data_IF_155176687538
#
_entry.id   IF_155176687538
#
_cell.length_a   1.000
_cell.length_b   1.000
_cell.length_c   1.000
_cell.angle_alpha   90.00
_cell.angle_beta   90.00
_cell.angle_gamma   90.00
#
_symmetry.space_group_name_H-M   'P 1'
#
loop_
_entity.id
_entity.type
_entity.pdbx_description
1 polymer ?
2 polymer ?
3 non-polymer ?
4 water ?
#
# COMPACT_ATOMS: atom_id res chain seq x y z
N UNK A 1 28.71 20.41 -2.52
CA UNK A 1 29.32 19.05 -2.66
C UNK A 1 28.85 18.11 -1.56
N UNK A 2 28.14 17.05 -1.96
CA UNK A 2 27.57 16.13 -0.98
C UNK A 2 28.55 15.09 -0.46
N UNK A 3 28.49 14.85 0.84
CA UNK A 3 29.26 13.79 1.45
C UNK A 3 28.68 12.44 1.04
N UNK A 4 29.43 11.39 1.33
CA UNK A 4 29.00 10.02 1.15
C UNK A 4 27.74 9.75 1.98
N UNK A 5 27.63 10.38 3.15
CA UNK A 5 26.52 10.12 4.06
C UNK A 5 25.21 10.71 3.53
N UNK A 6 25.32 11.85 2.85
CA UNK A 6 24.16 12.49 2.28
C UNK A 6 23.74 11.77 1.03
N UNK A 7 24.70 11.29 0.23
CA UNK A 7 24.34 10.48 -0.93
C UNK A 7 23.68 9.18 -0.48
N UNK A 8 24.30 8.49 0.47
CA UNK A 8 23.74 7.27 1.05
C UNK A 8 22.27 7.41 1.52
N UNK A 9 21.93 8.52 2.18
CA UNK A 9 20.58 8.77 2.69
C UNK A 9 19.60 8.96 1.53
N UNK A 10 20.05 9.65 0.48
CA UNK A 10 19.20 9.79 -0.69
C UNK A 10 18.98 8.39 -1.29
N UNK A 11 20.03 7.57 -1.25
CA UNK A 11 19.96 6.27 -1.90
C UNK A 11 19.01 5.34 -1.17
N UNK A 12 19.08 5.39 0.16
CA UNK A 12 18.15 4.63 0.96
C UNK A 12 16.69 5.04 0.67
N UNK A 13 16.47 6.34 0.46
CA UNK A 13 15.14 6.88 0.04
C UNK A 13 14.72 6.41 -1.34
N UNK A 14 15.64 6.50 -2.29
CA UNK A 14 15.48 5.90 -3.63
C UNK A 14 15.03 4.43 -3.50
N UNK A 15 15.67 3.68 -2.60
CA UNK A 15 15.41 2.26 -2.43
C UNK A 15 13.94 1.97 -2.09
N UNK A 16 13.29 2.89 -1.39
CA UNK A 16 11.88 2.73 -1.04
C UNK A 16 10.88 2.87 -2.22
N UNK A 17 11.25 3.58 -3.29
CA UNK A 17 10.42 3.58 -4.50
C UNK A 17 10.75 2.35 -5.35
N UNK A 18 12.05 2.00 -5.42
CA UNK A 18 12.51 0.86 -6.22
C UNK A 18 12.43 -0.41 -5.40
N UNK A 19 11.25 -1.02 -5.37
CA UNK A 19 10.97 -2.13 -4.46
C UNK A 19 11.55 -3.43 -4.94
N UNK A 20 11.60 -3.62 -6.26
CA UNK A 20 12.18 -4.81 -6.84
C UNK A 20 13.71 -4.71 -6.95
N UNK A 21 14.26 -3.57 -6.51
CA UNK A 21 15.70 -3.35 -6.46
C UNK A 21 16.41 -3.41 -7.79
N UNK A 22 15.72 -3.05 -8.87
CA UNK A 22 16.33 -3.01 -10.20
C UNK A 22 17.33 -1.85 -10.36
N UNK A 23 17.24 -0.86 -9.48
CA UNK A 23 18.08 0.32 -9.58
C UNK A 23 17.39 1.37 -10.42
N UNK A 24 16.09 1.15 -10.71
CA UNK A 24 15.29 2.19 -11.33
C UNK A 24 13.88 2.27 -10.74
N UNK A 25 13.30 3.47 -10.76
CA UNK A 25 11.88 3.68 -10.49
C UNK A 25 11.12 3.63 -11.84
N UNK A 26 10.25 2.62 -12.01
CA UNK A 26 9.35 2.56 -13.19
C UNK A 26 8.04 3.28 -12.89
N UNK A 27 7.18 3.44 -13.89
CA UNK A 27 5.91 4.14 -13.73
C UNK A 27 4.94 3.43 -12.78
N UNK A 28 5.06 2.11 -12.67
CA UNK A 28 4.16 1.31 -11.85
C UNK A 28 4.63 1.30 -10.39
N UNK A 29 5.94 1.30 -10.19
CA UNK A 29 6.52 1.56 -8.87
C UNK A 29 6.23 2.97 -8.35
N UNK A 30 6.17 3.96 -9.24
CA UNK A 30 5.90 5.34 -8.82
C UNK A 30 4.47 5.48 -8.33
N UNK A 31 3.55 5.00 -9.16
CA UNK A 31 2.12 4.92 -8.88
C UNK A 31 1.79 4.21 -7.57
N UNK A 32 2.32 3.01 -7.35
CA UNK A 32 2.14 2.32 -6.06
C UNK A 32 2.62 3.13 -4.85
N UNK A 33 3.77 3.82 -4.96
CA UNK A 33 4.33 4.64 -3.87
C UNK A 33 3.55 5.92 -3.56
N UNK A 34 3.05 6.60 -4.59
CA UNK A 34 2.25 7.83 -4.42
C UNK A 34 0.87 7.54 -3.82
N UNK A 35 0.19 6.49 -4.28
CA UNK A 35 -1.11 6.04 -3.68
C UNK A 35 -1.00 5.76 -2.20
N UNK A 36 0.03 4.98 -1.84
CA UNK A 36 0.31 4.57 -0.48
C UNK A 36 0.45 5.79 0.40
N UNK A 37 1.17 6.81 -0.07
CA UNK A 37 1.33 8.08 0.66
C UNK A 37 0.09 9.00 0.62
N UNK A 38 -0.96 8.53 -0.03
CA UNK A 38 -2.23 9.24 0.02
C UNK A 38 -2.50 10.29 -1.03
N UNK A 39 -1.55 10.58 -1.89
CA UNK A 39 -1.82 11.40 -3.06
C UNK A 39 -2.64 10.52 -3.98
N UNK A 40 -3.62 11.07 -4.68
CA UNK A 40 -4.35 10.27 -5.66
C UNK A 40 -3.84 10.63 -7.05
N UNK A 41 -2.77 9.95 -7.49
CA UNK A 41 -2.17 10.28 -8.76
C UNK A 41 -2.97 9.68 -9.93
N UNK A 42 -2.97 10.39 -11.06
CA UNK A 42 -3.69 9.96 -12.26
C UNK A 42 -2.71 9.36 -13.24
N UNK A 43 -3.19 8.44 -14.08
CA UNK A 43 -2.30 7.75 -15.02
C UNK A 43 -1.45 8.74 -15.80
N UNK A 44 -2.06 9.84 -16.25
CA UNK A 44 -1.36 10.84 -17.05
C UNK A 44 -0.47 11.75 -16.21
N UNK A 45 -0.90 11.99 -14.97
CA UNK A 45 -0.04 12.66 -14.00
C UNK A 45 1.27 11.90 -13.72
N UNK A 46 1.25 10.57 -13.83
CA UNK A 46 2.46 9.74 -13.58
C UNK A 46 3.42 9.81 -14.80
N UNK A 47 2.85 9.88 -16.01
CA UNK A 47 3.63 10.01 -17.24
C UNK A 47 4.45 11.31 -17.26
N UNK A 48 3.93 12.35 -16.62
CA UNK A 48 4.63 13.60 -16.61
C UNK A 48 5.72 13.53 -15.56
N UNK A 49 5.40 12.97 -14.39
CA UNK A 49 6.41 12.80 -13.34
C UNK A 49 7.61 12.08 -13.93
N UNK A 50 7.39 10.90 -14.54
CA UNK A 50 8.42 10.09 -15.17
C UNK A 50 9.23 10.85 -16.24
N UNK A 51 8.53 11.49 -17.18
CA UNK A 51 9.18 12.15 -18.30
C UNK A 51 10.06 13.33 -17.89
N UNK A 52 9.70 13.99 -16.78
CA UNK A 52 10.40 15.18 -16.38
C UNK A 52 11.71 14.87 -15.65
N UNK A 53 11.80 13.68 -15.02
CA UNK A 53 13.04 13.28 -14.30
C UNK A 53 13.99 12.35 -15.06
N UNK A 54 13.45 11.54 -15.96
CA UNK A 54 14.27 10.63 -16.79
C UNK A 54 14.92 11.40 -17.94
N UNK A 55 16.23 11.56 -17.90
CA UNK A 55 16.92 12.39 -18.91
C UNK A 55 17.52 11.61 -20.07
N UNK A 56 17.51 10.28 -19.99
CA UNK A 56 18.09 9.46 -21.04
C UNK A 56 17.05 8.64 -21.84
N UNK A 57 15.78 8.97 -21.69
CA UNK A 57 14.76 8.32 -22.49
C UNK A 57 14.61 6.85 -22.18
N UNK A 58 14.85 6.46 -20.94
CA UNK A 58 14.75 5.04 -20.65
C UNK A 58 13.33 4.69 -20.24
N UNK A 59 12.56 5.70 -19.84
CA UNK A 59 11.24 5.48 -19.22
C UNK A 59 11.37 5.11 -17.74
N UNK A 60 12.56 5.31 -17.16
CA UNK A 60 12.81 4.99 -15.77
C UNK A 60 13.77 5.98 -15.19
N UNK A 61 13.65 6.18 -13.89
CA UNK A 61 14.55 7.02 -13.16
C UNK A 61 15.52 6.15 -12.41
N UNK A 62 16.78 6.30 -12.75
CA UNK A 62 17.84 5.69 -11.98
C UNK A 62 18.32 6.63 -10.84
N UNK A 63 19.20 6.07 -10.02
CA UNK A 63 19.67 6.77 -8.85
C UNK A 63 20.25 8.17 -9.22
N UNK A 64 21.05 8.25 -10.27
CA UNK A 64 21.63 9.56 -10.71
C UNK A 64 20.60 10.60 -11.17
N UNK A 65 19.61 10.18 -11.96
CA UNK A 65 18.47 11.06 -12.28
C UNK A 65 17.71 11.47 -10.99
N UNK A 66 17.43 10.53 -10.09
CA UNK A 66 16.76 10.81 -8.82
C UNK A 66 17.58 11.76 -7.95
N UNK A 67 18.90 11.57 -7.98
CA UNK A 67 19.81 12.40 -7.23
C UNK A 67 19.86 13.85 -7.68
N UNK A 68 19.81 14.12 -8.98
CA UNK A 68 19.61 15.51 -9.45
C UNK A 68 18.32 16.04 -8.83
N UNK A 69 17.23 15.30 -9.03
CA UNK A 69 15.92 15.75 -8.58
C UNK A 69 16.02 16.20 -7.12
N UNK A 70 16.60 15.35 -6.29
CA UNK A 70 16.62 15.54 -4.86
C UNK A 70 17.73 16.48 -4.37
N UNK A 71 18.49 17.09 -5.27
CA UNK A 71 19.50 18.08 -4.88
C UNK A 71 19.40 19.40 -5.66
N UNK A 72 18.39 19.54 -6.51
CA UNK A 72 18.10 20.79 -7.20
C UNK A 72 17.93 21.94 -6.21
N UNK A 73 18.44 23.11 -6.62
CA UNK A 73 18.28 24.38 -5.93
C UNK A 73 16.89 24.55 -5.39
N UNK A 74 16.82 25.20 -4.23
CA UNK A 74 15.57 25.71 -3.70
C UNK A 74 15.88 26.84 -2.72
N UNK A 75 15.13 27.94 -2.84
CA UNK A 75 15.16 29.03 -1.87
C UNK A 75 14.79 28.60 -0.44
N UNK A 76 15.09 29.46 0.50
CA UNK A 76 14.81 29.16 1.89
C UNK A 76 13.30 29.04 2.25
N UNK A 77 12.49 29.91 1.66
CA UNK A 77 11.04 29.90 1.80
C UNK A 77 10.45 28.59 1.25
N UNK A 78 10.82 28.22 0.03
CA UNK A 78 10.37 26.97 -0.56
C UNK A 78 10.78 25.76 0.32
N UNK A 79 12.04 25.75 0.76
CA UNK A 79 12.59 24.69 1.62
C UNK A 79 11.91 24.57 2.98
N UNK A 80 11.54 25.70 3.62
CA UNK A 80 10.77 25.66 4.87
C UNK A 80 9.43 24.96 4.69
N UNK A 81 8.69 25.41 3.67
CA UNK A 81 7.40 24.83 3.40
C UNK A 81 7.57 23.38 2.93
N UNK A 82 8.75 23.03 2.45
CA UNK A 82 8.96 21.64 2.10
C UNK A 82 8.93 20.78 3.37
N UNK A 83 9.75 21.14 4.36
CA UNK A 83 9.79 20.44 5.66
C UNK A 83 8.38 20.41 6.28
N UNK A 84 7.72 21.58 6.27
CA UNK A 84 6.39 21.71 6.80
C UNK A 84 5.40 20.76 6.11
N UNK A 85 5.33 20.81 4.78
CA UNK A 85 4.49 19.87 4.02
C UNK A 85 4.72 18.40 4.40
N UNK A 86 5.97 18.06 4.73
CA UNK A 86 6.32 16.70 5.10
C UNK A 86 5.89 16.38 6.53
N UNK A 87 6.05 17.35 7.42
CA UNK A 87 5.54 17.22 8.79
C UNK A 87 4.02 16.98 8.79
N UNK A 88 3.29 17.66 7.92
CA UNK A 88 1.81 17.52 7.90
C UNK A 88 1.40 16.24 7.21
N UNK A 89 2.28 15.66 6.44
CA UNK A 89 1.98 14.37 5.82
C UNK A 89 1.93 13.30 6.93
N UNK A 90 2.81 13.44 7.91
CA UNK A 90 2.85 12.56 9.09
C UNK A 90 1.62 12.77 9.98
N UNK A 91 1.50 14.01 10.47
CA UNK A 91 0.40 14.46 11.30
C UNK A 91 -0.77 14.10 10.34
N UNK A 92 -1.51 13.09 10.77
CA UNK A 92 -2.62 12.48 10.05
C UNK A 92 -3.85 12.88 10.84
N UNK A 93 -3.68 12.96 12.17
CA UNK A 93 -4.75 13.28 13.14
C UNK A 93 -4.77 14.75 13.51
N UNK A 94 -3.92 15.53 12.83
CA UNK A 94 -3.84 17.00 12.89
C UNK A 94 -3.60 17.56 14.28
N UNK A 95 -2.76 16.87 15.06
CA UNK A 95 -2.62 17.20 16.46
C UNK A 95 -1.46 18.16 16.71
N UNK A 96 -0.69 18.51 15.68
CA UNK A 96 0.49 19.37 15.80
C UNK A 96 1.81 18.65 16.15
N UNK A 97 1.76 17.35 16.34
CA UNK A 97 2.95 16.60 16.76
C UNK A 97 2.98 15.24 16.08
N UNK A 98 4.17 14.70 15.91
CA UNK A 98 4.29 13.41 15.27
C UNK A 98 4.38 12.40 16.40
N UNK A 99 3.45 11.47 16.41
CA UNK A 99 3.39 10.46 17.43
C UNK A 99 3.90 9.14 16.85
N UNK A 100 4.19 8.23 17.77
CA UNK A 100 4.55 6.87 17.46
C UNK A 100 3.71 6.33 16.32
N UNK A 101 2.40 6.50 16.45
CA UNK A 101 1.46 5.97 15.45
C UNK A 101 1.58 6.65 14.08
N UNK A 102 1.78 7.97 14.05
CA UNK A 102 2.01 8.66 12.77
C UNK A 102 3.15 7.96 12.03
N UNK A 103 4.27 7.83 12.73
CA UNK A 103 5.48 7.28 12.17
C UNK A 103 5.26 5.87 11.67
N UNK A 104 4.60 5.07 12.50
CA UNK A 104 4.32 3.68 12.19
C UNK A 104 3.46 3.66 10.92
N UNK A 105 2.52 4.58 10.84
CA UNK A 105 1.67 4.64 9.66
C UNK A 105 2.49 4.90 8.39
N UNK A 106 3.43 5.86 8.49
CA UNK A 106 4.24 6.30 7.35
C UNK A 106 5.35 5.30 6.94
N UNK A 107 5.98 4.65 7.91
CA UNK A 107 7.01 3.64 7.64
C UNK A 107 6.41 2.48 6.89
N UNK A 108 5.16 2.15 7.19
CA UNK A 108 4.44 1.02 6.62
C UNK A 108 4.03 1.28 5.16
N UNK A 109 3.61 2.53 4.88
CA UNK A 109 3.23 2.97 3.53
C UNK A 109 4.41 2.95 2.59
N UNK A 110 5.57 3.34 3.11
CA UNK A 110 6.80 3.27 2.35
C UNK A 110 7.45 1.85 2.30
N UNK A 111 6.81 0.88 2.97
CA UNK A 111 7.27 -0.48 2.97
C UNK A 111 8.52 -0.73 3.79
N UNK A 112 8.67 0.03 4.87
CA UNK A 112 9.76 -0.23 5.81
C UNK A 112 9.31 -1.35 6.70
N UNK A 113 10.23 -2.26 6.99
CA UNK A 113 9.86 -3.43 7.79
C UNK A 113 10.41 -3.19 9.17
N UNK A 114 9.78 -2.28 9.89
CA UNK A 114 10.26 -1.80 11.18
C UNK A 114 9.50 -2.41 12.33
N UNK A 115 10.21 -2.73 13.41
CA UNK A 115 9.55 -3.24 14.61
C UNK A 115 9.15 -2.03 15.36
N UNK A 116 8.29 -2.23 16.37
CA UNK A 116 7.84 -1.15 17.23
C UNK A 116 8.95 -0.58 18.10
N UNK A 117 9.88 -1.44 18.47
CA UNK A 117 11.07 -1.05 19.22
C UNK A 117 11.91 -0.06 18.40
N UNK A 118 12.04 -0.35 17.10
CA UNK A 118 12.81 0.47 16.18
C UNK A 118 12.11 1.79 15.89
N UNK A 119 10.79 1.75 15.92
CA UNK A 119 9.98 2.95 15.75
C UNK A 119 10.03 3.83 16.98
N UNK A 120 9.96 3.18 18.15
CA UNK A 120 10.04 3.86 19.43
C UNK A 120 11.42 4.52 19.64
N UNK A 121 12.48 3.85 19.22
CA UNK A 121 13.81 4.47 19.24
C UNK A 121 13.93 5.67 18.29
N UNK A 122 13.16 5.63 17.20
CA UNK A 122 13.08 6.76 16.29
C UNK A 122 12.31 7.88 16.97
N UNK A 123 11.29 7.54 17.75
CA UNK A 123 10.52 8.57 18.48
C UNK A 123 11.35 9.15 19.62
N UNK A 124 11.88 8.27 20.46
CA UNK A 124 12.78 8.58 21.56
C UNK A 124 13.90 9.57 21.20
N UNK A 125 14.62 9.33 20.09
CA UNK A 125 15.78 10.16 19.69
C UNK A 125 15.46 11.57 19.17
N UNK A 126 14.23 11.77 18.70
CA UNK A 126 13.79 13.05 18.20
C UNK A 126 13.19 13.88 19.34
N UNK A 127 12.66 13.20 20.36
CA UNK A 127 11.75 13.81 21.35
C UNK A 127 12.32 15.03 22.09
N UNK A 128 13.46 14.92 22.75
CA UNK A 128 14.02 16.14 23.36
C UNK A 128 13.31 16.77 24.56
N UNK A 129 12.03 17.07 24.43
CA UNK A 129 11.32 17.68 25.56
C UNK A 129 10.66 16.61 26.41
N UNK A 130 10.99 15.34 26.13
CA UNK A 130 10.44 14.19 26.85
C UNK A 130 8.91 14.01 26.88
N UNK A 131 8.17 14.58 25.94
CA UNK A 131 6.71 14.40 25.94
C UNK A 131 6.17 13.15 25.23
N UNK A 132 7.05 12.36 24.60
CA UNK A 132 6.60 11.16 23.89
C UNK A 132 6.17 11.39 22.43
N UNK A 133 6.21 12.64 21.97
CA UNK A 133 5.92 12.98 20.58
C UNK A 133 6.89 14.03 20.00
N UNK A 134 6.85 14.20 18.68
CA UNK A 134 7.78 15.07 17.98
C UNK A 134 7.08 16.32 17.44
N UNK A 135 7.33 17.45 18.08
CA UNK A 135 6.75 18.70 17.60
C UNK A 135 7.48 19.21 16.37
N UNK A 136 7.00 20.33 15.82
CA UNK A 136 7.60 21.00 14.67
C UNK A 136 9.10 21.32 14.79
N UNK A 137 9.50 22.02 15.86
CA UNK A 137 10.92 22.27 16.16
C UNK A 137 11.79 21.03 16.19
N UNK A 138 11.41 20.01 16.93
CA UNK A 138 12.32 18.89 17.04
C UNK A 138 12.32 18.01 15.78
N UNK A 139 11.28 18.17 14.97
CA UNK A 139 11.24 17.66 13.59
C UNK A 139 12.32 18.36 12.77
N UNK A 140 12.30 19.70 12.77
CA UNK A 140 13.29 20.49 12.02
C UNK A 140 14.68 20.07 12.43
N UNK A 141 14.85 19.84 13.72
CA UNK A 141 16.15 19.58 14.31
C UNK A 141 16.77 18.21 13.96
N UNK A 142 15.98 17.15 13.96
CA UNK A 142 16.49 15.83 13.66
C UNK A 142 16.73 15.69 12.16
N UNK A 143 16.06 16.53 11.36
CA UNK A 143 16.35 16.66 9.92
C UNK A 143 17.63 17.47 9.68
N UNK A 144 18.21 17.99 10.76
CA UNK A 144 19.42 18.78 10.69
C UNK A 144 19.17 20.10 9.92
N UNK A 145 17.99 20.69 10.10
CA UNK A 145 17.50 21.84 9.34
C UNK A 145 17.17 23.04 10.25
N UNK A 146 17.86 23.14 11.38
CA UNK A 146 17.55 24.16 12.40
C UNK A 146 17.40 25.60 11.88
N UNK A 147 18.34 26.09 11.10
CA UNK A 147 18.27 27.51 10.73
C UNK A 147 16.99 27.91 9.96
N UNK A 148 16.25 26.91 9.49
CA UNK A 148 15.01 27.13 8.74
C UNK A 148 13.83 27.33 9.65
N UNK A 149 13.84 26.66 10.80
CA UNK A 149 12.77 26.80 11.76
C UNK A 149 12.95 28.14 12.48
N UNK B 1 18.56 8.75 13.28
CA UNK B 1 19.38 9.76 12.52
C UNK B 1 19.14 9.65 11.00
N UNK B 2 19.77 8.64 10.41
CA UNK B 2 19.59 8.32 9.02
C UNK B 2 18.16 7.87 8.73
N UNK B 3 17.53 7.16 9.65
CA UNK B 3 16.12 6.75 9.43
C UNK B 3 15.16 7.92 9.25
N UNK B 4 15.29 8.88 10.15
CA UNK B 4 14.49 10.10 10.07
C UNK B 4 14.74 10.78 8.74
N UNK B 5 16.00 10.98 8.39
CA UNK B 5 16.31 11.71 7.17
C UNK B 5 15.90 10.94 5.91
N UNK B 6 16.03 9.62 5.94
CA UNK B 6 15.61 8.73 4.85
C UNK B 6 14.12 8.88 4.59
N UNK B 7 13.34 8.92 5.65
CA UNK B 7 11.90 9.08 5.50
C UNK B 7 11.63 10.45 4.97
N UNK B 8 12.43 11.40 5.40
CA UNK B 8 12.19 12.77 5.01
C UNK B 8 12.37 12.90 3.50
N UNK B 9 13.41 12.26 3.00
CA UNK B 9 13.81 12.44 1.64
C UNK B 9 12.84 11.74 0.71
N UNK B 10 12.30 10.61 1.16
CA UNK B 10 11.27 9.90 0.38
C UNK B 10 9.95 10.69 0.27
N UNK B 11 9.52 11.26 1.40
CA UNK B 11 8.28 12.02 1.47
C UNK B 11 8.44 13.36 0.76
N UNK B 12 9.61 14.00 0.89
CA UNK B 12 9.98 15.16 0.09
C UNK B 12 9.93 14.86 -1.41
N UNK B 13 10.37 13.67 -1.80
CA UNK B 13 10.36 13.29 -3.21
C UNK B 13 8.93 13.18 -3.65
N UNK B 14 8.09 12.48 -2.87
CA UNK B 14 6.66 12.35 -3.20
C UNK B 14 6.10 13.74 -3.50
N UNK B 15 6.40 14.67 -2.59
CA UNK B 15 5.99 16.05 -2.72
C UNK B 15 6.52 16.75 -3.97
N UNK B 16 7.77 16.47 -4.34
CA UNK B 16 8.29 17.02 -5.60
C UNK B 16 7.56 16.48 -6.86
N UNK B 17 7.30 15.16 -6.90
CA UNK B 17 6.64 14.54 -8.05
C UNK B 17 5.26 15.08 -8.24
N UNK B 18 4.56 15.30 -7.13
CA UNK B 18 3.22 15.90 -7.12
C UNK B 18 3.28 17.30 -7.70
N UNK B 19 4.35 18.00 -7.38
CA UNK B 19 4.57 19.36 -7.85
C UNK B 19 4.75 19.39 -9.38
N UNK B 20 5.45 18.38 -9.91
CA UNK B 20 5.70 18.21 -11.34
C UNK B 20 4.40 17.93 -12.11
N UNK B 21 3.52 17.13 -11.51
CA UNK B 21 2.27 16.74 -12.15
C UNK B 21 1.39 17.97 -12.35
N UNK B 22 1.40 18.89 -11.40
CA UNK B 22 0.53 20.06 -11.41
C UNK B 22 1.32 21.32 -11.75
N UNK C 1 -26.00 -22.43 5.90
CA UNK C 1 -25.14 -22.83 7.08
C UNK C 1 -23.73 -23.26 6.68
N UNK C 2 -22.73 -22.48 7.10
CA UNK C 2 -21.30 -22.72 6.76
C UNK C 2 -20.55 -23.65 7.74
N UNK C 3 -19.50 -24.31 7.24
CA UNK C 3 -18.63 -25.12 8.12
C UNK C 3 -17.79 -24.24 9.06
N UNK C 4 -17.16 -24.86 10.06
CA UNK C 4 -16.15 -24.18 10.86
C UNK C 4 -14.94 -23.83 9.97
N UNK C 5 -14.67 -24.67 8.97
CA UNK C 5 -13.64 -24.43 7.94
C UNK C 5 -13.86 -23.15 7.10
N UNK C 6 -15.06 -23.02 6.51
CA UNK C 6 -15.43 -21.84 5.73
C UNK C 6 -15.55 -20.55 6.58
N UNK C 7 -15.84 -20.68 7.88
CA UNK C 7 -15.78 -19.50 8.74
C UNK C 7 -14.35 -18.99 8.94
N UNK C 8 -13.40 -19.90 9.16
CA UNK C 8 -11.98 -19.53 9.35
C UNK C 8 -11.35 -18.88 8.11
N UNK C 9 -11.57 -19.46 6.94
CA UNK C 9 -11.12 -18.83 5.71
C UNK C 9 -11.64 -17.39 5.63
N UNK C 10 -12.94 -17.18 5.78
CA UNK C 10 -13.50 -15.81 5.78
C UNK C 10 -12.85 -14.92 6.85
N UNK C 11 -12.70 -15.46 8.07
CA UNK C 11 -12.05 -14.75 9.16
C UNK C 11 -10.61 -14.35 8.81
N UNK C 12 -9.87 -15.24 8.15
CA UNK C 12 -8.50 -14.94 7.69
C UNK C 12 -8.39 -13.76 6.68
N UNK C 13 -9.32 -13.68 5.73
CA UNK C 13 -9.48 -12.54 4.81
C UNK C 13 -9.89 -11.23 5.53
N UNK C 14 -10.79 -11.35 6.49
CA UNK C 14 -11.13 -10.25 7.37
C UNK C 14 -9.88 -9.65 8.03
N UNK C 15 -9.04 -10.53 8.57
CA UNK C 15 -7.84 -10.16 9.31
C UNK C 15 -6.84 -9.42 8.41
N UNK C 16 -7.01 -9.59 7.11
CA UNK C 16 -6.23 -8.80 6.17
C UNK C 16 -6.70 -7.33 6.14
N UNK C 17 -8.02 -7.11 6.04
CA UNK C 17 -8.61 -5.76 6.08
C UNK C 17 -8.45 -5.00 7.43
N UNK C 18 -8.71 -5.69 8.55
CA UNK C 18 -8.59 -5.16 9.91
C UNK C 18 -7.14 -5.18 10.42
N UNK C 19 -6.37 -4.16 10.07
CA UNK C 19 -4.94 -4.21 10.33
C UNK C 19 -4.50 -3.93 11.77
N UNK C 20 -5.28 -3.17 12.54
CA UNK C 20 -4.92 -2.89 13.94
C UNK C 20 -5.36 -4.00 14.91
N UNK C 21 -6.08 -4.99 14.39
CA UNK C 21 -6.55 -6.09 15.22
C UNK C 21 -7.73 -5.72 16.09
N UNK C 22 -8.43 -4.64 15.71
CA UNK C 22 -9.57 -4.12 16.46
C UNK C 22 -10.75 -5.11 16.51
N UNK C 23 -10.77 -6.06 15.57
CA UNK C 23 -11.91 -6.92 15.35
C UNK C 23 -12.96 -6.29 14.42
N UNK C 24 -12.62 -5.12 13.85
CA UNK C 24 -13.53 -4.38 12.98
C UNK C 24 -12.72 -3.64 11.94
N UNK C 25 -13.37 -3.43 10.81
CA UNK C 25 -12.82 -2.70 9.68
C UNK C 25 -13.37 -1.28 9.74
N UNK C 26 -12.52 -0.29 10.00
CA UNK C 26 -12.96 1.12 9.97
C UNK C 26 -12.85 1.68 8.54
N UNK C 27 -13.27 2.93 8.32
CA UNK C 27 -13.29 3.52 6.97
C UNK C 27 -11.91 3.93 6.52
N UNK C 28 -10.98 4.03 7.46
CA UNK C 28 -9.61 4.33 7.09
C UNK C 28 -8.95 3.03 6.57
N UNK C 29 -9.09 1.96 7.34
CA UNK C 29 -8.62 0.64 6.95
C UNK C 29 -9.21 0.11 5.62
N UNK C 30 -10.51 0.32 5.39
CA UNK C 30 -11.13 0.05 4.10
C UNK C 30 -10.53 0.89 2.96
N UNK C 31 -10.43 2.21 3.12
CA UNK C 31 -9.76 3.08 2.12
C UNK C 31 -8.37 2.59 1.70
N UNK C 32 -7.58 2.09 2.66
CA UNK C 32 -6.23 1.58 2.42
C UNK C 32 -6.17 0.25 1.65
N UNK C 33 -7.06 -0.69 1.93
CA UNK C 33 -7.08 -1.98 1.22
C UNK C 33 -7.50 -1.78 -0.24
N UNK C 34 -8.66 -1.14 -0.46
CA UNK C 34 -9.12 -0.79 -1.81
C UNK C 34 -7.97 -0.28 -2.67
N UNK C 35 -7.35 0.81 -2.23
CA UNK C 35 -6.24 1.47 -2.95
C UNK C 35 -5.06 0.53 -3.25
N UNK C 36 -4.58 -0.18 -2.24
CA UNK C 36 -3.56 -1.20 -2.48
C UNK C 36 -3.93 -2.24 -3.60
N UNK C 37 -5.19 -2.69 -3.66
CA UNK C 37 -5.65 -3.55 -4.77
C UNK C 37 -5.89 -2.80 -6.09
N UNK C 38 -5.87 -1.48 -6.00
CA UNK C 38 -5.93 -0.62 -7.18
C UNK C 38 -7.32 -0.17 -7.61
N UNK C 39 -8.22 0.07 -6.67
CA UNK C 39 -9.60 0.45 -6.99
C UNK C 39 -9.86 1.96 -7.11
N UNK C 40 -9.04 2.78 -6.45
CA UNK C 40 -9.19 4.24 -6.44
C UNK C 40 -10.58 4.72 -5.93
N UNK C 41 -10.94 4.35 -4.68
CA UNK C 41 -12.20 4.77 -4.04
C UNK C 41 -12.22 6.24 -3.60
N UNK C 42 -13.42 6.83 -3.57
CA UNK C 42 -13.64 8.25 -3.24
C UNK C 42 -14.07 8.39 -1.76
N UNK C 43 -14.21 9.59 -1.22
CA UNK C 43 -14.60 9.74 0.20
C UNK C 43 -16.00 9.19 0.47
N UNK C 44 -16.98 9.63 -0.31
CA UNK C 44 -18.39 9.27 -0.11
C UNK C 44 -18.69 7.80 -0.42
N UNK C 45 -17.92 7.21 -1.31
CA UNK C 45 -18.16 5.84 -1.67
C UNK C 45 -17.84 4.92 -0.50
N UNK C 46 -16.70 5.16 0.15
CA UNK C 46 -16.30 4.44 1.35
C UNK C 46 -17.37 4.58 2.45
N UNK C 47 -17.85 5.81 2.64
CA UNK C 47 -18.98 6.13 3.50
C UNK C 47 -20.14 5.20 3.16
N UNK C 48 -20.50 5.12 1.87
CA UNK C 48 -21.55 4.20 1.36
C UNK C 48 -21.25 2.70 1.49
N UNK C 49 -19.98 2.29 1.43
CA UNK C 49 -19.59 0.87 1.63
C UNK C 49 -19.83 0.40 3.06
N UNK C 50 -19.46 1.27 4.02
CA UNK C 50 -19.55 0.99 5.45
C UNK C 50 -21.03 1.08 5.82
N UNK C 51 -21.71 2.10 5.28
CA UNK C 51 -23.12 2.29 5.61
C UNK C 51 -23.94 1.09 5.15
N UNK C 52 -23.55 0.48 4.05
CA UNK C 52 -24.34 -0.64 3.63
C UNK C 52 -24.14 -1.88 4.50
N UNK C 53 -22.92 -2.15 4.94
CA UNK C 53 -22.62 -3.38 5.70
C UNK C 53 -22.76 -3.26 7.24
N UNK C 54 -22.37 -2.13 7.81
CA UNK C 54 -22.57 -1.84 9.23
C UNK C 54 -24.06 -1.77 9.57
N UNK C 55 -24.50 -2.69 10.43
CA UNK C 55 -25.91 -2.81 10.75
C UNK C 55 -26.22 -2.29 12.15
N UNK C 56 -25.20 -2.18 12.99
CA UNK C 56 -25.47 -1.78 14.37
C UNK C 56 -25.18 -0.31 14.67
N UNK C 57 -24.75 0.45 13.67
CA UNK C 57 -24.49 1.87 13.81
C UNK C 57 -23.12 2.22 14.37
N UNK C 58 -22.25 1.22 14.52
CA UNK C 58 -20.98 1.49 15.11
C UNK C 58 -20.12 2.30 14.16
N UNK C 59 -20.50 2.30 12.88
CA UNK C 59 -19.67 2.92 11.82
C UNK C 59 -18.37 2.18 11.46
N UNK C 60 -18.32 0.87 11.75
CA UNK C 60 -17.25 0.00 11.31
C UNK C 60 -17.87 -1.36 10.97
N UNK C 61 -17.09 -2.28 10.41
CA UNK C 61 -17.65 -3.57 10.10
C UNK C 61 -17.01 -4.64 10.98
N UNK C 62 -17.84 -5.33 11.76
CA UNK C 62 -17.28 -6.32 12.63
C UNK C 62 -17.38 -7.66 11.90
N UNK C 63 -16.72 -8.68 12.44
CA UNK C 63 -16.65 -9.94 11.73
C UNK C 63 -18.00 -10.53 11.31
N UNK C 64 -19.03 -10.36 12.14
CA UNK C 64 -20.35 -10.91 11.83
C UNK C 64 -21.03 -10.20 10.67
N UNK C 65 -20.74 -8.92 10.49
CA UNK C 65 -21.40 -8.19 9.43
C UNK C 65 -20.67 -8.50 8.13
N UNK C 66 -19.33 -8.56 8.23
CA UNK C 66 -18.51 -9.03 7.13
C UNK C 66 -18.99 -10.41 6.74
N UNK C 67 -18.97 -11.33 7.71
CA UNK C 67 -19.46 -12.68 7.49
C UNK C 67 -20.79 -12.69 6.70
N UNK C 68 -21.73 -11.85 7.12
CA UNK C 68 -23.02 -11.76 6.44
C UNK C 68 -22.88 -11.31 5.00
N UNK C 69 -22.05 -10.30 4.77
CA UNK C 69 -21.85 -9.74 3.44
C UNK C 69 -21.28 -10.80 2.49
N UNK C 70 -20.32 -11.57 2.98
CA UNK C 70 -19.59 -12.56 2.15
C UNK C 70 -20.30 -13.91 2.01
N UNK C 71 -21.45 -14.09 2.62
CA UNK C 71 -22.12 -15.37 2.47
C UNK C 71 -23.52 -15.21 1.91
N UNK C 72 -23.72 -14.18 1.11
CA UNK C 72 -25.05 -13.80 0.63
C UNK C 72 -25.45 -14.65 -0.59
N UNK C 73 -26.69 -15.07 -0.66
CA UNK C 73 -27.18 -15.85 -1.80
C UNK C 73 -26.63 -15.23 -3.08
N UNK C 74 -26.01 -16.06 -3.93
CA UNK C 74 -25.57 -15.62 -5.26
C UNK C 74 -25.89 -16.69 -6.30
N UNK C 75 -26.39 -16.28 -7.47
CA UNK C 75 -26.61 -17.23 -8.57
C UNK C 75 -25.34 -17.66 -9.26
N UNK C 76 -25.42 -18.75 -10.02
CA UNK C 76 -24.29 -19.32 -10.75
C UNK C 76 -23.64 -18.34 -11.74
N UNK C 77 -24.44 -17.52 -12.41
CA UNK C 77 -23.90 -16.51 -13.30
C UNK C 77 -23.06 -15.49 -12.58
N UNK C 78 -23.50 -15.03 -11.42
CA UNK C 78 -22.72 -14.01 -10.73
C UNK C 78 -21.50 -14.59 -9.97
N UNK C 79 -21.62 -15.81 -9.48
CA UNK C 79 -20.51 -16.49 -8.86
C UNK C 79 -19.36 -16.65 -9.84
N UNK C 80 -19.70 -17.00 -11.08
CA UNK C 80 -18.69 -17.15 -12.13
C UNK C 80 -18.05 -15.83 -12.45
N UNK C 81 -18.87 -14.78 -12.53
CA UNK C 81 -18.34 -13.48 -12.86
C UNK C 81 -17.46 -12.95 -11.73
N UNK C 82 -17.82 -13.27 -10.51
CA UNK C 82 -16.99 -12.95 -9.35
C UNK C 82 -15.63 -13.66 -9.38
N UNK C 83 -15.63 -14.93 -9.78
CA UNK C 83 -14.37 -15.70 -9.95
C UNK C 83 -13.46 -15.17 -11.08
N UNK C 84 -14.08 -14.84 -12.21
CA UNK C 84 -13.41 -14.16 -13.31
C UNK C 84 -12.93 -12.78 -12.90
N UNK C 85 -13.77 -12.04 -12.17
CA UNK C 85 -13.29 -10.75 -11.66
C UNK C 85 -12.09 -10.90 -10.74
N UNK C 86 -12.06 -11.95 -9.91
CA UNK C 86 -10.85 -12.18 -9.09
C UNK C 86 -9.63 -12.56 -9.94
N UNK C 87 -9.84 -13.42 -10.93
CA UNK C 87 -8.77 -13.89 -11.79
C UNK C 87 -8.11 -12.73 -12.48
N UNK C 88 -8.91 -11.88 -13.11
CA UNK C 88 -8.42 -10.69 -13.81
C UNK C 88 -7.67 -9.73 -12.90
N UNK C 89 -8.09 -9.60 -11.65
CA UNK C 89 -7.31 -8.75 -10.78
C UNK C 89 -5.91 -9.31 -10.52
N UNK C 90 -5.84 -10.64 -10.37
CA UNK C 90 -4.54 -11.28 -10.20
C UNK C 90 -3.64 -10.98 -11.36
N UNK C 91 -4.20 -11.00 -12.57
CA UNK C 91 -3.47 -11.05 -13.85
C UNK C 91 -3.24 -9.69 -14.54
N UNK C 92 -2.46 -8.82 -13.90
CA UNK C 92 -2.29 -7.42 -14.37
C UNK C 92 -1.44 -7.26 -15.63
N UNK C 93 -0.76 -8.33 -16.02
CA UNK C 93 -0.02 -8.39 -17.28
C UNK C 93 -0.85 -9.07 -18.38
N UNK C 94 -2.07 -9.51 -18.03
CA UNK C 94 -3.07 -9.96 -19.01
C UNK C 94 -2.57 -11.10 -19.90
N UNK C 95 -1.90 -12.06 -19.29
CA UNK C 95 -1.39 -13.19 -20.04
C UNK C 95 -2.39 -14.35 -20.06
N UNK C 96 -3.44 -14.24 -19.26
CA UNK C 96 -4.48 -15.26 -19.06
C UNK C 96 -4.01 -16.35 -18.12
N UNK C 97 -2.91 -16.11 -17.41
CA UNK C 97 -2.43 -17.04 -16.40
C UNK C 97 -1.96 -16.28 -15.18
N UNK C 98 -2.10 -16.90 -14.02
CA UNK C 98 -1.58 -16.34 -12.81
C UNK C 98 -0.19 -16.94 -12.68
N UNK C 99 0.79 -16.06 -12.64
CA UNK C 99 2.15 -16.41 -12.46
C UNK C 99 2.55 -16.16 -11.02
N UNK C 100 3.72 -16.69 -10.67
CA UNK C 100 4.37 -16.36 -9.42
C UNK C 100 4.41 -14.85 -9.24
N UNK C 101 4.86 -14.14 -10.26
CA UNK C 101 4.99 -12.69 -10.20
C UNK C 101 3.66 -12.09 -9.76
N UNK C 102 2.57 -12.44 -10.45
CA UNK C 102 1.22 -11.97 -10.10
C UNK C 102 0.85 -12.29 -8.66
N UNK C 103 0.97 -13.58 -8.33
CA UNK C 103 0.65 -14.03 -6.99
C UNK C 103 1.44 -13.25 -5.95
N UNK C 104 2.73 -13.09 -6.17
CA UNK C 104 3.56 -12.29 -5.28
C UNK C 104 3.12 -10.82 -5.20
N UNK C 105 2.58 -10.25 -6.27
CA UNK C 105 2.11 -8.87 -6.18
C UNK C 105 0.91 -8.70 -5.21
N UNK C 106 -0.17 -9.42 -5.47
CA UNK C 106 -1.37 -9.35 -4.65
C UNK C 106 -1.13 -9.72 -3.18
N UNK C 107 -0.30 -10.75 -2.91
CA UNK C 107 0.00 -11.11 -1.53
C UNK C 107 0.66 -9.91 -0.83
N UNK C 108 1.56 -9.23 -1.52
CA UNK C 108 2.19 -8.03 -0.97
C UNK C 108 1.18 -6.90 -0.80
N UNK C 109 0.36 -6.70 -1.82
CA UNK C 109 -0.69 -5.68 -1.77
C UNK C 109 -1.59 -5.79 -0.56
N UNK C 110 -1.83 -7.02 -0.11
CA UNK C 110 -2.69 -7.30 1.03
C UNK C 110 -1.89 -7.46 2.34
N UNK C 111 -0.61 -7.10 2.30
CA UNK C 111 0.24 -7.16 3.48
C UNK C 111 0.41 -8.55 4.08
N UNK C 112 0.52 -9.57 3.23
CA UNK C 112 0.62 -10.96 3.68
C UNK C 112 2.00 -11.40 4.15
N UNK C 113 3.03 -10.61 3.84
CA UNK C 113 4.42 -10.97 4.21
C UNK C 113 4.89 -12.39 3.95
N UNK C 114 5.06 -12.74 2.69
CA UNK C 114 5.24 -14.12 2.30
C UNK C 114 6.54 -14.36 1.56
N UNK C 115 7.32 -15.32 2.05
CA UNK C 115 8.52 -15.76 1.34
C UNK C 115 8.18 -16.68 0.17
N UNK C 116 9.18 -16.84 -0.69
CA UNK C 116 8.99 -17.41 -2.01
C UNK C 116 8.70 -18.90 -2.01
N UNK C 117 8.93 -19.57 -0.90
CA UNK C 117 8.65 -21.01 -0.84
C UNK C 117 7.17 -21.22 -0.66
N UNK C 118 6.57 -20.49 0.30
CA UNK C 118 5.13 -20.59 0.55
C UNK C 118 4.38 -20.13 -0.70
N UNK C 119 4.90 -19.09 -1.36
CA UNK C 119 4.32 -18.62 -2.61
C UNK C 119 4.39 -19.69 -3.72
N UNK C 120 5.57 -20.30 -3.91
CA UNK C 120 5.75 -21.30 -4.96
C UNK C 120 4.90 -22.53 -4.70
N UNK C 121 4.73 -22.88 -3.42
CA UNK C 121 3.90 -24.03 -3.01
C UNK C 121 2.42 -23.79 -3.29
N UNK C 122 2.02 -22.51 -3.35
CA UNK C 122 0.66 -22.12 -3.77
C UNK C 122 0.50 -22.38 -5.24
N UNK C 123 1.57 -22.11 -5.99
CA UNK C 123 1.58 -22.29 -7.45
C UNK C 123 1.59 -23.79 -7.81
N UNK C 124 2.48 -24.57 -7.20
CA UNK C 124 2.58 -26.03 -7.39
C UNK C 124 1.28 -26.79 -7.11
N UNK C 125 0.54 -26.33 -6.09
CA UNK C 125 -0.71 -26.94 -5.67
C UNK C 125 -1.84 -26.63 -6.63
N UNK C 126 -1.87 -25.41 -7.15
CA UNK C 126 -2.91 -25.06 -8.10
C UNK C 126 -2.54 -25.46 -9.55
N UNK C 127 -1.24 -25.50 -9.85
CA UNK C 127 -0.73 -25.93 -11.15
C UNK C 127 -0.88 -27.45 -11.44
N UNK C 128 -2.01 -27.86 -11.99
CA UNK C 128 -2.29 -29.27 -12.19
C UNK C 128 -1.88 -29.83 -13.56
N UNK C 129 -1.25 -28.99 -14.40
CA UNK C 129 -0.68 -29.44 -15.69
C UNK C 129 0.84 -29.25 -15.74
N UNK C 130 1.36 -28.43 -14.83
CA UNK C 130 2.79 -28.34 -14.65
C UNK C 130 3.48 -27.40 -15.62
N UNK C 131 2.83 -26.30 -15.99
CA UNK C 131 3.51 -25.29 -16.79
C UNK C 131 4.07 -24.14 -15.94
N UNK C 132 3.91 -24.22 -14.63
CA UNK C 132 4.38 -23.20 -13.68
C UNK C 132 3.46 -22.00 -13.46
N UNK C 133 2.30 -22.02 -14.11
CA UNK C 133 1.30 -20.97 -13.98
C UNK C 133 -0.08 -21.54 -13.69
N UNK C 134 -1.01 -20.68 -13.27
CA UNK C 134 -2.36 -21.09 -12.96
C UNK C 134 -3.34 -20.51 -13.99
N UNK C 135 -3.91 -21.38 -14.82
CA UNK C 135 -4.82 -20.89 -15.85
C UNK C 135 -6.25 -20.78 -15.35
N UNK C 136 -7.11 -20.17 -16.16
CA UNK C 136 -8.52 -20.11 -15.81
C UNK C 136 -9.07 -21.38 -15.13
N UNK C 137 -8.89 -22.55 -15.71
CA UNK C 137 -9.49 -23.77 -15.20
C UNK C 137 -8.87 -24.26 -13.88
N UNK C 138 -7.55 -24.14 -13.77
CA UNK C 138 -6.90 -24.53 -12.53
C UNK C 138 -7.43 -23.70 -11.34
N UNK C 139 -7.49 -22.37 -11.53
CA UNK C 139 -8.04 -21.40 -10.58
C UNK C 139 -9.50 -21.70 -10.18
N UNK C 140 -10.37 -21.95 -11.16
CA UNK C 140 -11.73 -22.38 -10.86
C UNK C 140 -11.75 -23.65 -10.00
N UNK C 141 -10.74 -24.51 -10.15
CA UNK C 141 -10.67 -25.82 -9.46
C UNK C 141 -10.15 -25.78 -8.02
N UNK C 142 -9.26 -24.84 -7.70
CA UNK C 142 -8.86 -24.67 -6.29
C UNK C 142 -9.87 -23.84 -5.45
N UNK C 143 -10.75 -23.11 -6.11
CA UNK C 143 -11.80 -22.40 -5.39
C UNK C 143 -13.06 -23.29 -5.27
N UNK C 144 -12.87 -24.58 -5.58
CA UNK C 144 -13.90 -25.62 -5.53
C UNK C 144 -15.18 -25.24 -6.29
N UNK C 145 -14.99 -24.57 -7.43
CA UNK C 145 -16.10 -24.13 -8.27
C UNK C 145 -15.95 -24.64 -9.71
N UNK C 146 -15.31 -25.80 -9.85
CA UNK C 146 -15.09 -26.45 -11.13
C UNK C 146 -16.31 -26.41 -12.06
N UNK C 147 -17.49 -26.68 -11.50
CA UNK C 147 -18.77 -26.71 -12.24
C UNK C 147 -19.13 -25.38 -12.93
N UNK C 148 -18.74 -24.26 -12.30
CA UNK C 148 -18.90 -22.92 -12.86
C UNK C 148 -18.01 -22.71 -14.07
N UNK C 149 -16.91 -23.44 -14.15
CA UNK C 149 -16.07 -23.37 -15.35
C UNK C 149 -16.68 -24.18 -16.47
N UNK D 2 -5.60 -23.15 3.10
CA UNK D 2 -6.36 -21.86 3.28
C UNK D 2 -5.84 -20.66 2.47
N UNK D 3 -4.62 -20.76 1.95
CA UNK D 3 -3.93 -19.60 1.36
C UNK D 3 -4.54 -19.09 0.05
N UNK D 4 -5.08 -20.01 -0.75
CA UNK D 4 -5.82 -19.63 -1.95
C UNK D 4 -7.17 -18.97 -1.65
N UNK D 5 -7.98 -19.66 -0.85
CA UNK D 5 -9.34 -19.24 -0.53
C UNK D 5 -9.36 -17.90 0.22
N UNK D 6 -8.45 -17.71 1.16
CA UNK D 6 -8.31 -16.47 1.91
C UNK D 6 -8.07 -15.26 0.99
N UNK D 7 -7.12 -15.39 0.08
CA UNK D 7 -6.88 -14.36 -0.94
C UNK D 7 -8.08 -14.11 -1.86
N UNK D 8 -8.78 -15.20 -2.21
CA UNK D 8 -9.97 -15.08 -3.05
C UNK D 8 -11.08 -14.32 -2.36
N UNK D 9 -11.33 -14.71 -1.11
CA UNK D 9 -12.30 -14.00 -0.26
C UNK D 9 -11.96 -12.50 -0.07
N UNK D 10 -10.72 -12.17 0.28
CA UNK D 10 -10.34 -10.75 0.43
C UNK D 10 -10.58 -9.99 -0.88
N UNK D 11 -10.15 -10.56 -1.99
CA UNK D 11 -10.32 -9.94 -3.30
C UNK D 11 -11.78 -9.80 -3.74
N UNK D 12 -12.60 -10.83 -3.47
CA UNK D 12 -14.03 -10.78 -3.78
C UNK D 12 -14.73 -9.77 -2.91
N UNK D 13 -14.31 -9.64 -1.65
CA UNK D 13 -14.93 -8.69 -0.74
C UNK D 13 -14.75 -7.32 -1.34
N UNK D 14 -13.54 -7.06 -1.87
CA UNK D 14 -13.18 -5.78 -2.42
C UNK D 14 -14.04 -5.44 -3.63
N UNK D 15 -14.32 -6.46 -4.45
CA UNK D 15 -15.24 -6.31 -5.59
C UNK D 15 -16.65 -5.98 -5.16
N UNK D 16 -17.16 -6.76 -4.20
CA UNK D 16 -18.44 -6.45 -3.61
C UNK D 16 -18.50 -5.00 -3.14
N UNK D 17 -17.57 -4.59 -2.29
CA UNK D 17 -17.47 -3.17 -1.86
C UNK D 17 -17.55 -2.21 -3.03
N UNK D 18 -16.84 -2.50 -4.10
CA UNK D 18 -16.91 -1.67 -5.29
C UNK D 18 -18.36 -1.64 -5.83
N UNK D 19 -18.98 -2.82 -5.98
CA UNK D 19 -20.35 -2.98 -6.50
C UNK D 19 -21.42 -2.20 -5.74
N UNK D 20 -21.23 -2.13 -4.42
CA UNK D 20 -22.02 -1.30 -3.51
C UNK D 20 -21.77 0.18 -3.80
N UNK D 21 -20.49 0.56 -3.83
CA UNK D 21 -20.10 1.97 -3.92
C UNK D 21 -20.63 2.58 -5.20
N UNK D 22 -21.11 1.74 -6.10
CA UNK D 22 -21.68 2.18 -7.36
C UNK D 22 -23.04 2.82 -7.14
#
# INVERSE_FOLDING_TARGET
>A
GLTEEQKQEIREAFDLFDTDGSGTIDAKELKVAMRALGFEPKKEEIKKMIADIDKDGSGTIDFEEFLQMMTAKMGERDSREEIMKAFRLFDDDETGKISFKNLKRVAKELGENMTDEELQEMIDEADRDGDGEVNEEEFFRIMKKTSLF
>B
KRRWKKNFIAVSAANRFKKISS
>C
GLTEEQKQEIREAFDLFDTDGSGTIDAKELKVAMRALGFEPKKEEIKKMIADIDKDGSGTIDFEEFLQMMTAKMGERDSREEIMKAFRLFDDDETGKISFKNLKRVAKELGENMTDEELQEMIDEADRDGDGEVNEEEFFRIMKKTSLF
>D
KRRWKKNFIAVSAANRFKKISS
#
